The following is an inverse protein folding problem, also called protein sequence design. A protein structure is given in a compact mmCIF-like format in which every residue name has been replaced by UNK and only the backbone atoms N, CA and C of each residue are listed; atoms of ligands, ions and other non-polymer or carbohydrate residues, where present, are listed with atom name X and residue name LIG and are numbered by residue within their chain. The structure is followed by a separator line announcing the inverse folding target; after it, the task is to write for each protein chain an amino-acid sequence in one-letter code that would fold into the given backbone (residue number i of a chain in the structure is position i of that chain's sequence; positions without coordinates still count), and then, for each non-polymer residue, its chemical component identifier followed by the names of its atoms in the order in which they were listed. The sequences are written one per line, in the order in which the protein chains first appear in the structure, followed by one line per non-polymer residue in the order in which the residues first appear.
data_IF_598959454725
#
_entry.id   IF_598959454725
#
_cell.length_a   1.000
_cell.length_b   1.000
_cell.length_c   1.000
_cell.angle_alpha   90.00
_cell.angle_beta   90.00
_cell.angle_gamma   90.00
#
_symmetry.space_group_name_H-M   'P 1'
#
loop_
_entity.id
_entity.type
_entity.pdbx_description
1 polymer ?
#
# COMPACT_ATOMS: atom_id res chain seq x y z
N UNK A 1 -22.06 43.37 -58.56
CA UNK A 1 -21.69 41.76 -58.38
C UNK A 1 -20.15 41.41 -58.01
N UNK A 2 -19.47 41.30 -57.11
CA UNK A 2 -18.63 40.88 -57.07
C UNK A 2 -18.35 40.26 -55.55
N UNK A 3 -18.50 39.01 -55.61
CA UNK A 3 -18.36 38.02 -54.21
C UNK A 3 -16.86 37.97 -54.06
N UNK A 4 -16.34 38.38 -53.15
CA UNK A 4 -15.21 38.43 -52.23
C UNK A 4 -15.11 36.90 -51.08
N UNK A 5 -14.82 35.71 -51.41
CA UNK A 5 -14.74 34.59 -50.36
C UNK A 5 -13.23 34.89 -49.94
N UNK A 6 -12.58 35.45 -48.69
CA UNK A 6 -11.31 35.17 -48.24
C UNK A 6 -11.37 34.55 -47.01
N UNK A 7 -10.90 33.35 -47.11
CA UNK A 7 -10.47 32.26 -46.12
C UNK A 7 -10.09 32.63 -44.95
N UNK A 8 -10.86 32.53 -43.95
CA UNK A 8 -10.05 32.53 -41.99
C UNK A 8 -9.22 31.13 -41.77
N UNK A 9 -8.00 31.54 -42.41
CA UNK A 9 -6.80 30.71 -41.62
C UNK A 9 -7.18 30.73 -40.23
N UNK A 10 -7.00 29.35 -39.67
CA UNK A 10 -6.83 28.96 -37.91
C UNK A 10 -6.21 28.25 -37.73
N UNK A 11 -4.95 28.95 -37.23
CA UNK A 11 -3.51 28.15 -36.53
C UNK A 11 -4.05 27.12 -36.33
N UNK A 12 -4.09 25.91 -36.29
CA UNK A 12 -3.92 24.80 -35.05
C UNK A 12 -2.84 25.15 -34.71
N UNK A 13 -2.24 25.69 -33.39
CA UNK A 13 -1.78 24.93 -32.34
C UNK A 13 -1.63 23.76 -31.70
N UNK A 14 -0.90 22.63 -32.81
CA UNK A 14 -0.82 21.32 -32.84
C UNK A 14 0.48 21.40 -32.04
N UNK A 15 0.50 21.97 -30.66
CA UNK A 15 1.30 21.35 -29.36
C UNK A 15 1.68 20.08 -29.26
N UNK A 16 2.96 19.41 -30.02
CA UNK A 16 3.54 18.12 -30.08
C UNK A 16 3.28 17.79 -28.24
N UNK A 17 2.50 17.49 -28.24
CA UNK A 17 2.27 16.08 -26.85
C UNK A 17 3.27 15.27 -27.31
N UNK A 18 4.42 14.93 -26.56
CA UNK A 18 5.18 14.23 -26.19
C UNK A 18 5.13 12.67 -26.57
N UNK A 19 4.90 11.82 -27.29
CA UNK A 19 3.75 10.49 -27.58
C UNK A 19 4.74 9.68 -27.01
N UNK A 20 6.15 9.47 -26.95
CA UNK A 20 7.09 8.93 -26.70
C UNK A 20 7.20 8.49 -24.52
N UNK A 21 6.03 9.30 -24.22
CA UNK A 21 5.82 8.76 -22.76
C UNK A 21 4.99 7.83 -22.38
N UNK A 22 3.78 7.82 -23.37
CA UNK A 22 2.38 7.03 -23.20
C UNK A 22 3.09 5.36 -24.27
N UNK A 23 3.85 5.42 -24.78
CA UNK A 23 4.47 4.45 -25.42
C UNK A 23 5.15 3.22 -24.57
N UNK A 24 5.94 4.08 -23.54
CA UNK A 24 6.67 3.70 -22.64
C UNK A 24 5.43 3.00 -21.20
N UNK A 25 4.34 3.05 -20.90
CA UNK A 25 3.86 2.68 -20.23
C UNK A 25 3.19 1.51 -20.15
N UNK A 26 2.60 0.93 -21.40
CA UNK A 26 2.59 -0.77 -21.64
C UNK A 26 3.41 -1.61 -21.35
N UNK A 27 4.74 -1.16 -21.55
CA UNK A 27 5.69 -2.07 -21.35
C UNK A 27 6.47 -2.68 -20.19
N UNK A 28 6.00 -2.11 -19.06
CA UNK A 28 6.12 -1.77 -17.56
C UNK A 28 6.01 -3.51 -17.03
N UNK A 29 7.19 -3.74 -15.86
CA UNK A 29 6.75 -5.02 -15.34
C UNK A 29 5.33 -4.46 -14.24
N UNK A 30 4.60 -5.49 -14.71
CA UNK A 30 3.42 -5.78 -13.59
C UNK A 30 3.37 -6.39 -12.92
N UNK A 31 2.90 -6.09 -11.50
CA UNK A 31 3.00 -7.01 -10.76
C UNK A 31 1.40 -7.82 -10.75
N UNK A 32 1.82 -9.12 -10.53
CA UNK A 32 0.79 -10.11 -10.55
C UNK A 32 0.45 -10.62 -9.07
N UNK A 33 -0.69 -9.67 -9.47
CA UNK A 33 -2.00 -9.37 -8.20
C UNK A 33 -2.89 -10.43 -8.36
N UNK A 34 -2.73 -11.63 -7.39
CA UNK A 34 -3.87 -12.66 -6.99
C UNK A 34 -5.47 -12.08 -6.95
N UNK A 35 -6.63 -12.45 -7.15
CA UNK A 35 -8.17 -12.12 -6.83
C UNK A 35 -7.73 -12.49 -5.46
N UNK A 36 -7.61 -13.28 -4.74
CA UNK A 36 -7.65 -13.74 -3.58
C UNK A 36 -6.21 -13.87 -2.67
N UNK A 37 -6.58 -13.46 -1.50
CA UNK A 37 -5.41 -14.25 -0.57
C UNK A 37 -6.04 -14.71 0.92
N UNK A 38 -5.14 -15.91 1.38
CA UNK A 38 -5.55 -16.31 2.15
C UNK A 38 -5.05 -15.51 3.35
N UNK A 39 -5.21 -15.67 4.69
CA UNK A 39 -4.43 -15.18 5.62
C UNK A 39 -5.63 -15.15 6.88
N UNK A 40 -4.52 -16.05 7.36
CA UNK A 40 -4.93 -16.77 9.26
C UNK A 40 -6.46 -17.46 9.34
N UNK A 41 -6.80 -17.99 7.86
CA UNK A 41 -7.73 -18.95 8.18
C UNK A 41 -8.93 -18.23 7.37
N UNK A 42 -8.80 -17.00 7.51
CA UNK A 42 -9.70 -16.51 6.43
C UNK A 42 -9.01 -15.88 4.78
N UNK A 43 -10.14 -15.66 4.32
CA UNK A 43 -10.10 -14.80 2.52
C UNK A 43 -10.23 -14.17 2.72
N UNK A 44 -9.26 -13.01 1.64
CA UNK A 44 -9.60 -11.63 1.30
C UNK A 44 -9.59 -11.33 0.38
N UNK A 45 -10.89 -10.97 -0.38
CA UNK A 45 -10.99 -10.59 -1.80
C UNK A 45 -10.23 -9.15 -2.27
N UNK A 46 -9.79 -9.23 -3.65
CA UNK A 46 -9.29 -7.71 -4.45
C UNK A 46 -10.98 -7.35 -4.59
N UNK A 47 -10.64 -5.97 -3.68
CA UNK A 47 -12.15 -5.47 -3.81
C UNK A 47 -12.00 -3.72 -4.40
N UNK A 48 -10.27 -3.53 -4.60
CA UNK A 48 -10.16 -1.89 -5.08
C UNK A 48 -8.49 -2.06 -5.42
N UNK A 49 -8.02 -1.22 -6.26
CA UNK A 49 -7.02 -1.07 -7.45
C UNK A 49 -7.01 0.42 -7.36
N UNK A 50 -5.56 1.00 -6.65
CA UNK A 50 -5.28 2.46 -7.00
C UNK A 50 -3.92 2.66 -7.82
N UNK A 51 -4.12 3.21 -8.72
CA UNK A 51 -2.61 3.50 -9.38
C UNK A 51 -2.36 4.82 -9.15
N UNK A 52 -0.97 5.08 -8.56
CA UNK A 52 -0.66 6.31 -8.03
C UNK A 52 0.80 6.67 -9.20
N UNK A 53 0.87 6.38 -10.42
CA UNK A 53 1.84 6.45 -11.53
C UNK A 53 2.50 5.68 -11.16
N UNK A 54 4.04 5.51 -10.02
CA UNK A 54 5.08 4.93 -9.89
C UNK A 54 4.77 4.00 -8.63
N UNK A 55 3.46 4.33 -8.33
CA UNK A 55 3.08 2.83 -7.04
C UNK A 55 1.93 2.62 -7.42
N UNK A 56 1.31 0.93 -6.99
CA UNK A 56 -0.02 1.14 -7.31
C UNK A 56 -0.37 0.49 -5.80
N UNK A 57 -1.68 0.42 -5.54
CA UNK A 57 -2.33 0.29 -4.48
C UNK A 57 -2.99 -1.08 -4.57
N UNK A 58 -2.91 -2.42 -4.05
CA UNK A 58 -4.29 -3.44 -4.07
C UNK A 58 -5.02 -3.61 -2.70
N UNK A 59 -6.28 -3.15 -2.66
CA UNK A 59 -6.74 -3.61 -1.29
C UNK A 59 -7.50 -4.82 -1.54
N UNK A 60 -7.21 -5.44 -0.41
CA UNK A 60 -8.44 -6.81 -0.06
C UNK A 60 -9.39 -7.05 1.06
N UNK A 61 -10.23 -7.24 1.10
CA UNK A 61 -11.47 -6.91 2.10
C UNK A 61 -11.66 -8.53 2.58
N UNK A 62 -12.55 -9.06 3.58
CA UNK A 62 -13.58 -9.93 3.59
C UNK A 62 -14.52 -10.19 2.84
N UNK A 63 -15.34 -11.04 2.72
CA UNK A 63 -16.32 -10.78 1.42
C UNK A 63 -17.71 -10.37 1.62
N UNK A 64 -17.84 -10.08 2.90
CA UNK A 64 -18.49 -8.97 3.50
C UNK A 64 -18.12 -7.27 3.78
N UNK A 65 -17.03 -7.28 4.14
CA UNK A 65 -16.63 -5.96 4.53
C UNK A 65 -16.36 -4.96 3.14
N UNK A 66 -16.03 -4.03 3.60
CA UNK A 66 -16.22 -3.01 2.65
C UNK A 66 -15.15 -1.79 3.03
N UNK A 67 -14.49 -0.68 2.15
CA UNK A 67 -13.97 0.23 3.08
C UNK A 67 -14.35 1.47 4.09
N UNK A 68 -15.52 1.23 4.66
CA UNK A 68 -16.47 1.91 5.70
C UNK A 68 -17.00 0.99 5.97
N UNK A 69 -16.41 -0.48 6.46
CA UNK A 69 -17.20 -1.24 7.60
C UNK A 69 -16.15 -2.12 7.97
N UNK A 70 -15.19 -2.47 7.26
CA UNK A 70 -14.17 -3.20 7.59
C UNK A 70 -13.19 -3.39 9.11
N UNK A 71 -13.10 -4.65 9.35
CA UNK A 71 -12.55 -5.29 10.65
C UNK A 71 -10.90 -5.52 10.40
N UNK A 72 -10.52 -5.77 9.54
CA UNK A 72 -9.44 -6.44 9.04
C UNK A 72 -8.96 -5.86 7.47
N UNK A 73 -7.97 -5.70 6.87
CA UNK A 73 -7.26 -5.51 5.66
C UNK A 73 -6.16 -5.60 5.29
N UNK A 74 -6.18 -6.17 4.11
CA UNK A 74 -4.93 -6.52 2.87
C UNK A 74 -4.35 -5.49 2.40
N UNK A 75 -3.14 -4.74 2.32
CA UNK A 75 -2.93 -3.60 1.66
C UNK A 75 -1.84 -4.95 0.54
N UNK A 76 -1.82 -4.91 -0.47
CA UNK A 76 -0.60 -4.95 -1.62
C UNK A 76 0.08 -3.51 -1.68
N UNK A 77 1.64 -3.18 -1.91
CA UNK A 77 2.18 -1.85 -2.29
C UNK A 77 2.84 -2.39 -3.12
N UNK A 78 2.27 -1.77 -4.53
CA UNK A 78 3.45 -1.87 -5.85
C UNK A 78 4.06 -0.94 -5.59
N UNK A 79 5.55 -0.80 -5.85
CA UNK A 79 6.56 0.25 -6.01
C UNK A 79 7.34 0.21 -7.31
N UNK A 80 6.91 0.36 -8.46
CA UNK A 80 8.38 -0.08 -9.72
C UNK A 80 9.76 0.67 -9.12
N UNK A 81 10.09 1.56 -8.04
CA UNK A 81 11.23 1.83 -7.23
C UNK A 81 11.91 2.48 -8.92
N UNK A 82 10.88 3.16 -9.65
CA UNK A 82 11.46 4.64 -9.92
C UNK A 82 13.06 5.44 -9.70
N UNK A 83 12.66 5.71 -8.42
CA UNK A 83 14.09 6.20 -7.71
C UNK A 83 15.05 5.43 -7.46
N UNK A 84 14.83 4.32 -7.76
CA UNK A 84 16.20 3.11 -7.19
C UNK A 84 16.53 3.19 -5.45
N UNK A 85 15.17 3.57 -4.61
CA UNK A 85 15.29 3.53 -3.51
C UNK A 85 15.81 1.99 -2.81
N UNK A 86 16.72 2.16 -1.93
CA UNK A 86 17.08 0.91 -0.62
C UNK A 86 15.93 0.67 0.58
N UNK A 87 16.15 -0.42 1.04
CA UNK A 87 15.50 -0.21 2.23
C UNK A 87 15.75 0.24 2.92
N UNK A 88 16.73 0.74 3.22
CA UNK A 88 17.37 2.04 4.11
C UNK A 88 16.36 3.19 4.14
N UNK A 89 17.00 3.41 3.22
CA UNK A 89 15.94 5.01 2.69
C UNK A 89 14.45 4.89 2.39
N UNK A 90 14.20 3.66 2.31
CA UNK A 90 12.50 3.54 2.69
C UNK A 90 12.07 3.45 3.56
N UNK A 91 12.95 3.32 5.02
CA UNK A 91 12.73 3.43 6.40
C UNK A 91 12.94 4.12 6.93
N UNK A 92 13.89 5.07 6.68
CA UNK A 92 14.07 6.43 6.75
C UNK A 92 13.08 7.67 6.34
N UNK A 93 12.54 7.48 5.30
CA UNK A 93 11.04 7.94 4.91
C UNK A 93 9.87 8.07 5.45
N UNK A 94 9.51 6.77 5.53
CA UNK A 94 8.05 6.18 6.86
C UNK A 94 8.36 6.44 8.09
N UNK A 95 9.56 6.71 8.75
CA UNK A 95 9.86 6.92 9.44
C UNK A 95 9.57 8.57 9.90
N UNK A 96 10.27 9.44 8.84
CA UNK A 96 9.83 10.62 8.67
C UNK A 96 8.46 11.10 9.08
N UNK A 97 7.83 10.23 7.80
CA UNK A 97 6.51 10.33 8.03
C UNK A 97 5.48 9.67 9.09
N UNK A 98 5.47 8.76 9.75
CA UNK A 98 5.37 8.58 11.14
C UNK A 98 5.33 9.50 12.59
N UNK A 99 6.82 10.37 12.47
CA UNK A 99 7.27 11.14 13.11
C UNK A 99 6.34 12.20 12.87
N UNK A 100 6.70 12.71 11.64
CA UNK A 100 5.48 13.99 11.39
C UNK A 100 4.12 14.11 11.42
N UNK A 101 3.50 13.23 11.50
CA UNK A 101 2.12 12.92 11.36
C UNK A 101 1.90 12.33 12.85
N UNK A 102 2.49 12.25 14.02
CA UNK A 102 2.52 12.03 15.27
C UNK A 102 2.00 10.86 15.93
N UNK A 103 2.34 10.00 14.99
CA UNK A 103 2.28 8.37 15.15
C UNK A 103 3.62 8.23 16.39
N UNK A 104 2.97 7.68 17.91
CA UNK A 104 3.42 7.04 18.88
C UNK A 104 4.56 6.23 19.08
N UNK A 105 3.76 5.16 18.26
CA UNK A 105 4.32 3.66 18.35
C UNK A 105 4.30 2.93 17.02
N UNK A 106 5.25 2.77 16.28
CA UNK A 106 5.70 2.11 15.58
C UNK A 106 7.25 1.87 15.28
N UNK A 107 7.90 0.78 14.76
CA UNK A 107 8.98 0.31 14.54
C UNK A 107 9.18 0.10 13.52
N UNK A 108 10.40 0.25 12.49
CA UNK A 108 10.83 -0.36 11.05
C UNK A 108 12.40 -0.75 11.46
N UNK A 109 12.29 -1.99 10.70
CA UNK A 109 13.53 -2.28 10.81
C UNK A 109 13.80 -3.81 9.74
N UNK A 110 14.83 -3.86 9.20
CA UNK A 110 15.44 -4.80 7.94
C UNK A 110 15.91 -5.79 8.36
N UNK A 111 15.49 -6.77 7.90
CA UNK A 111 15.86 -8.92 7.91
C UNK A 111 15.77 -9.41 7.25
N UNK A 112 17.14 -10.20 6.79
CA UNK A 112 16.88 -11.82 5.45
C UNK A 112 16.29 -10.39 4.45
N UNK A 113 16.85 -9.38 4.19
CA UNK A 113 16.57 -8.71 2.92
C UNK A 113 15.53 -8.35 2.85
N UNK A 114 14.30 -8.22 3.51
CA UNK A 114 13.15 -7.69 4.19
C UNK A 114 12.83 -6.27 4.66
N UNK A 115 11.92 -5.76 4.59
CA UNK A 115 12.10 -4.65 5.36
C UNK A 115 10.66 -4.60 6.18
N UNK A 116 10.58 -4.65 7.84
CA UNK A 116 9.66 -5.20 8.37
C UNK A 116 8.82 -4.02 9.18
N UNK A 117 7.79 -3.72 9.50
CA UNK A 117 7.19 -2.51 9.87
C UNK A 117 6.29 -3.19 11.04
N UNK A 118 5.70 -2.41 12.05
CA UNK A 118 4.67 -2.37 12.55
C UNK A 118 4.40 -0.78 13.07
N UNK A 119 2.60 -0.36 13.10
CA UNK A 119 2.00 0.88 13.78
C UNK A 119 1.09 0.76 14.45
N UNK A 120 1.15 1.21 15.54
CA UNK A 120 -0.57 1.24 16.65
C UNK A 120 -0.96 2.63 16.23
N UNK A 121 -1.88 2.63 15.58
CA UNK A 121 -2.94 4.10 15.67
C UNK A 121 -3.91 4.25 17.02
N UNK A 122 -3.77 5.09 17.68
CA UNK A 122 -4.70 5.54 18.66
C UNK A 122 -5.95 5.68 18.10
N UNK A 123 -6.90 6.01 18.28
CA UNK A 123 -8.44 5.80 18.45
C UNK A 123 -8.52 7.72 17.87
N UNK A 124 -9.14 8.11 17.35
CA UNK A 124 -9.16 9.42 17.07
C UNK A 124 -10.90 9.64 16.70
N UNK A 125 -11.14 11.39 16.24
CA UNK A 125 -12.09 11.86 16.47
C UNK A 125 -12.90 11.02 15.01
N UNK A 126 -11.99 10.76 14.09
CA UNK A 126 -12.41 10.40 12.36
C UNK A 126 -12.28 8.68 12.70
N UNK A 127 -11.67 7.87 13.73
CA UNK A 127 -11.24 6.51 13.87
C UNK A 127 -11.59 6.10 14.65
N UNK A 128 -12.80 5.53 15.55
CA UNK A 128 -12.96 4.81 16.82
C UNK A 128 -12.38 4.24 17.47
N UNK A 129 -11.67 3.24 16.62
CA UNK A 129 -10.96 1.79 16.88
C UNK A 129 -9.35 2.34 16.94
N UNK A 130 -8.80 1.43 17.81
CA UNK A 130 -7.50 1.51 17.37
C UNK A 130 -7.41 0.78 16.32
N UNK A 131 -6.07 0.77 15.65
CA UNK A 131 -5.68 0.59 14.52
C UNK A 131 -4.35 -0.56 14.52
N UNK A 132 -4.17 -1.53 14.49
CA UNK A 132 -2.57 -2.41 14.14
C UNK A 132 -2.40 -2.46 12.76
N UNK A 133 -1.41 -1.86 12.11
CA UNK A 133 -0.59 -2.50 10.90
C UNK A 133 0.84 -3.18 11.26
N UNK A 134 0.77 -4.24 10.62
CA UNK A 134 2.06 -4.99 10.08
C UNK A 134 2.41 -5.31 8.97
N UNK A 135 3.42 -5.07 8.08
CA UNK A 135 4.07 -5.52 7.34
C UNK A 135 5.58 -5.93 6.93
N UNK A 136 5.54 -6.48 5.86
CA UNK A 136 6.86 -6.87 5.26
C UNK A 136 6.74 -6.89 3.91
N UNK A 137 8.17 -5.77 3.53
CA UNK A 137 8.34 -5.66 2.37
C UNK A 137 9.85 -5.92 1.35
N UNK A 138 10.11 -6.49 0.01
CA UNK A 138 10.68 -6.84 -0.30
C UNK A 138 11.15 -6.32 -1.50
N UNK A 139 12.31 -6.44 -1.91
CA UNK A 139 12.51 -6.12 -3.65
C UNK A 139 12.53 -7.10 -4.42
N UNK A 140 11.08 -7.58 -5.25
CA UNK A 140 11.48 -8.23 -5.96
C UNK A 140 11.57 -7.84 -7.64
N UNK A 141 11.87 -8.81 -8.23
CA UNK A 141 13.19 -8.92 -9.61
C UNK A 141 12.42 -8.42 -11.29
N UNK A 142 12.79 -7.41 -11.23
CA UNK A 142 11.81 -6.58 -12.40
C UNK A 142 10.32 -6.00 -12.24
N UNK A 143 10.72 -6.12 -11.16
CA UNK A 143 8.79 -5.15 -10.06
C UNK A 143 9.17 -4.14 -9.21
N UNK A 144 10.45 -3.74 -8.66
CA UNK A 144 10.79 -2.68 -8.02
C UNK A 144 10.39 -3.69 -6.91
N UNK A 145 9.85 -2.38 -5.43
CA UNK A 145 9.29 -2.85 -4.15
C UNK A 145 7.88 -3.28 -3.92
N UNK A 146 7.82 -4.59 -3.15
CA UNK A 146 6.52 -5.52 -2.92
C UNK A 146 6.49 -5.20 -1.38
N UNK A 147 5.27 -4.54 -0.63
CA UNK A 147 4.66 -4.73 0.26
C UNK A 147 3.29 -5.22 0.53
N UNK A 148 3.66 -6.72 1.59
CA UNK A 148 2.28 -6.71 1.99
C UNK A 148 2.35 -6.18 3.21
N UNK A 149 0.39 -5.45 3.86
CA UNK A 149 0.19 -5.33 4.55
C UNK A 149 -1.07 -5.80 5.19
N UNK A 150 -0.88 -6.26 6.51
CA UNK A 150 -2.57 -6.58 7.36
C UNK A 150 -2.26 -5.66 8.25
N UNK A 151 -3.84 -4.87 8.20
CA UNK A 151 -4.13 -4.17 9.07
C UNK A 151 -5.65 -4.56 9.89
N UNK A 152 -5.66 -4.38 11.24
CA UNK A 152 -6.60 -5.05 12.23
C UNK A 152 -6.97 -3.98 13.19
N UNK A 153 -8.30 -3.63 13.24
CA UNK A 153 -9.20 -2.73 13.67
C UNK A 153 -9.32 -3.33 15.20
N UNK A 154 -9.62 -2.66 16.25
CA UNK A 154 -9.60 -3.68 17.71
C UNK A 154 -10.46 -2.22 18.37
N UNK A 155 -11.53 -2.76 18.99
CA UNK A 155 -12.60 -1.53 19.26
C UNK A 155 -12.39 -1.38 20.67
N UNK A 156 -12.97 -0.01 20.74
CA UNK A 156 -12.65 0.23 22.41
C UNK A 156 -13.42 0.22 23.38
N UNK A 157 -13.43 -1.47 23.68
CA UNK A 157 -13.99 -1.57 24.85
C UNK A 157 -13.39 -1.25 25.84
N UNK A 158 -14.59 -1.83 27.18
CA UNK A 158 -14.15 -0.80 28.68
C UNK A 158 -13.17 -1.70 29.31
N UNK A 159 -12.83 -2.74 28.71
CA UNK A 159 -12.26 -3.79 29.01
C UNK A 159 -10.25 -2.93 28.88
N UNK A 160 -10.34 -2.71 27.87
CA UNK A 160 -9.13 -2.10 27.04
C UNK A 160 -9.11 -0.53 27.88
N UNK A 161 -10.02 -0.09 27.83
CA UNK A 161 -10.29 1.31 28.23
C UNK A 161 -10.09 1.89 30.05
N UNK A 162 -10.39 0.89 30.65
CA UNK A 162 -9.68 0.80 32.04
C UNK A 162 -8.05 0.41 31.71
N UNK A 163 -7.63 -0.33 31.04
CA UNK A 163 -5.97 -0.16 30.80
C UNK A 163 -5.00 0.94 31.04
N UNK A 164 -4.39 1.44 32.25
CA UNK A 164 -3.36 2.51 31.86
C UNK A 164 -2.79 2.30 30.51
N UNK A 165 -1.96 3.38 30.04
CA UNK A 165 -1.54 3.55 28.12
C UNK A 165 -0.80 2.59 28.04
N UNK A 166 0.41 2.14 29.26
CA UNK A 166 1.95 1.61 28.81
C UNK A 166 0.85 -0.18 28.85
N UNK A 167 0.48 -0.88 29.62
CA UNK A 167 -0.12 -2.02 29.83
C UNK A 167 -1.25 -2.04 28.46
N UNK A 168 -2.22 -1.12 27.96
CA UNK A 168 -2.91 -1.22 26.90
C UNK A 168 -1.79 -1.33 25.91
N UNK A 169 -1.03 -0.41 25.51
CA UNK A 169 0.10 -0.83 24.58
C UNK A 169 1.27 -1.86 24.22
N UNK A 170 1.11 -2.63 25.42
CA UNK A 170 1.94 -4.01 25.68
C UNK A 170 1.49 -5.10 25.34
N UNK A 171 -0.63 -4.97 25.34
CA UNK A 171 -1.32 -5.83 25.35
C UNK A 171 -1.58 -5.73 23.77
N UNK A 172 -1.72 -4.55 23.15
CA UNK A 172 -1.64 -4.02 21.75
C UNK A 172 -0.62 -5.29 20.79
N UNK A 173 0.71 -4.74 21.58
CA UNK A 173 1.62 -5.17 20.69
C UNK A 173 2.23 -6.92 21.06
N UNK A 174 1.46 -7.45 22.04
CA UNK A 174 1.73 -8.80 22.86
C UNK A 174 0.46 -9.60 21.27
N UNK A 175 -0.97 -9.47 21.48
CA UNK A 175 -1.59 -10.11 20.96
C UNK A 175 -2.16 -9.46 19.73
N UNK A 176 -1.49 -8.39 19.02
CA UNK A 176 -2.09 -8.09 17.63
C UNK A 176 -0.10 -7.96 16.98
N UNK A 177 0.76 -6.96 17.44
CA UNK A 177 1.79 -6.98 16.22
C UNK A 177 2.46 -8.12 16.20
N UNK A 178 3.04 -9.11 17.45
CA UNK A 178 3.56 -9.69 17.83
C UNK A 178 3.22 -11.21 17.46
N UNK A 179 2.27 -11.45 17.51
CA UNK A 179 1.29 -12.60 16.52
C UNK A 179 1.32 -12.19 15.00
N UNK A 180 1.28 -11.41 14.29
CA UNK A 180 1.10 -10.95 13.12
C UNK A 180 2.14 -10.92 12.30
N UNK A 181 3.26 -10.70 13.37
CA UNK A 181 4.78 -10.29 12.74
C UNK A 181 5.37 -11.73 12.69
N UNK A 182 4.90 -12.92 13.32
CA UNK A 182 5.18 -13.95 13.44
C UNK A 182 4.41 -14.84 12.06
N UNK A 183 3.62 -14.31 11.91
CA UNK A 183 2.68 -14.84 10.51
C UNK A 183 2.96 -14.33 9.27
N UNK A 184 3.30 -13.20 8.84
CA UNK A 184 4.06 -12.30 7.88
C UNK A 184 5.20 -12.42 7.33
N UNK A 185 6.34 -12.79 8.23
CA UNK A 185 7.68 -13.69 8.57
C UNK A 185 7.75 -15.02 7.87
N UNK A 186 7.16 -15.47 8.16
CA UNK A 186 6.76 -17.08 8.19
C UNK A 186 6.27 -17.43 6.71
N UNK A 187 5.35 -16.03 6.18
CA UNK A 187 4.91 -16.25 5.11
C UNK A 187 5.94 -16.42 3.37
N UNK A 188 5.13 -17.68 2.69
CA UNK A 188 6.24 -17.76 1.19
C UNK A 188 5.73 -16.54 0.64
N UNK A 189 7.09 -16.15 0.03
CA UNK A 189 6.98 -14.79 -0.76
C UNK A 189 7.19 -14.67 -1.95
N UNK A 190 5.94 -15.22 -2.62
CA UNK A 190 5.67 -15.81 -4.25
C UNK A 190 5.22 -14.79 -4.98
N UNK A 191 5.57 -13.16 -5.26
CA UNK A 191 5.29 -12.15 -5.96
C UNK A 191 6.26 -12.08 -7.12
N UNK A 192 5.31 -12.47 -7.97
CA UNK A 192 6.11 -12.24 -9.39
C UNK A 192 5.60 -11.20 -10.44
N UNK A 193 6.43 -10.68 -11.40
CA UNK A 193 6.02 -9.71 -12.28
C UNK A 193 5.84 -10.27 -13.98
N UNK A 194 4.89 -9.62 -14.50
CA UNK A 194 4.98 -9.76 -15.99
C UNK A 194 5.38 -8.83 -16.99
N UNK A 195 5.65 -8.74 -17.56
CA UNK A 195 5.94 -7.59 -18.54
C UNK A 195 4.72 -7.89 -19.63
N UNK A 196 3.55 -7.52 -19.91
CA UNK A 196 2.79 -7.21 -21.40
C UNK A 196 4.11 -7.21 -22.67
N UNK A 197 4.09 -8.34 -23.16
CA UNK A 197 4.10 -7.89 -24.68
C UNK A 197 3.17 -8.44 -25.22
N UNK A 198 2.40 -7.37 -25.58
CA UNK A 198 1.64 -6.82 -26.59
C UNK A 198 2.54 -7.02 -27.82
N UNK A 199 2.98 -7.89 -28.72
CA UNK A 199 2.90 -7.87 -29.87
C UNK A 199 2.53 -6.99 -30.71
#
# INVERSE_FOLDING_TARGET
MKKYFIFVLIGLLTGCVNTKHVENLEKRPHLVVPKEINHNAKTYYLKAQRDLGSMSRYIYFEKKETPTNWKSEIEVLHDVNAEKRSLEERKKLREKVYNNTGVEHFQLFEKDHSLYSFVIYAPSAQYNNWQVNVAKGENVEGCGFVQYQYALKIPKTKKLMNMGKVKLIGYLKKYAVDKEMQRISSMEWNWVCKVNNKS
#
